data_IF_879427122988
#
_entry.id   IF_879427122988
#
_cell.length_a   1.000
_cell.length_b   1.000
_cell.length_c   1.000
_cell.angle_alpha   90.00
_cell.angle_beta   90.00
_cell.angle_gamma   90.00
#
_symmetry.space_group_name_H-M   'P 1'
#
loop_
_entity.id
_entity.type
_entity.pdbx_description
1 polymer ?
#
# COMPACT_ATOMS: atom_id res chain seq x y z
N UNK A 1 -17.70 -5.88 -7.22
CA UNK A 1 -17.79 -4.75 -7.49
C UNK A 1 -18.60 -4.49 -8.85
N UNK A 2 -19.37 -3.95 -9.86
CA UNK A 2 -19.48 -3.92 -10.90
C UNK A 2 -19.96 -2.72 -11.50
N UNK A 3 -19.58 -2.22 -12.52
CA UNK A 3 -19.90 -1.40 -13.31
C UNK A 3 -19.03 0.07 -12.74
N UNK A 4 -17.44 -0.06 -12.54
CA UNK A 4 -16.52 0.86 -11.76
C UNK A 4 -15.53 1.21 -13.04
N UNK A 5 -15.25 2.09 -13.69
CA UNK A 5 -14.73 2.72 -14.80
C UNK A 5 -13.66 3.85 -13.93
N UNK A 6 -12.48 3.30 -14.36
CA UNK A 6 -11.17 4.60 -13.91
C UNK A 6 -11.02 5.14 -15.00
N UNK A 7 -10.59 6.91 -14.91
CA UNK A 7 -9.98 7.19 -15.98
C UNK A 7 -8.27 7.75 -15.49
N UNK A 8 -7.52 8.29 -16.25
CA UNK A 8 -6.41 9.16 -16.02
C UNK A 8 -6.56 10.20 -17.15
N UNK A 9 -7.01 11.55 -16.58
CA UNK A 9 -7.11 12.59 -17.21
C UNK A 9 -6.69 13.80 -16.71
N UNK A 10 -6.03 14.75 -17.90
CA UNK A 10 -5.49 15.71 -17.33
C UNK A 10 -6.33 16.71 -18.47
N UNK A 11 -5.43 18.28 -18.45
CA UNK A 11 -6.44 19.08 -19.28
C UNK A 11 -6.40 19.13 -20.85
N UNK A 12 -5.40 18.17 -21.53
CA UNK A 12 -5.54 18.14 -22.84
C UNK A 12 -5.70 16.30 -22.99
N UNK A 13 -5.55 15.34 -22.31
CA UNK A 13 -5.89 13.85 -23.04
C UNK A 13 -6.70 13.06 -21.63
N UNK A 14 -7.02 11.78 -22.10
CA UNK A 14 -7.74 11.02 -21.26
C UNK A 14 -7.28 9.71 -21.45
N UNK A 15 -7.50 9.07 -20.93
CA UNK A 15 -7.02 7.58 -20.73
C UNK A 15 -7.77 6.36 -19.68
N UNK A 16 -8.18 5.22 -20.44
CA UNK A 16 -9.21 4.58 -19.61
C UNK A 16 -8.43 3.73 -19.09
N UNK A 17 -7.93 3.47 -17.48
CA UNK A 17 -7.52 2.53 -16.72
C UNK A 17 -8.31 1.22 -16.63
N UNK A 18 -7.62 0.24 -17.13
CA UNK A 18 -8.39 -1.44 -17.19
C UNK A 18 -8.24 -1.77 -15.61
N UNK A 19 -9.77 -1.74 -14.83
CA UNK A 19 -9.68 -2.57 -13.77
C UNK A 19 -9.94 -4.15 -14.03
N UNK A 20 -8.38 -4.47 -13.39
CA UNK A 20 -8.08 -6.44 -13.70
C UNK A 20 -8.58 -6.99 -12.38
N UNK A 21 -8.44 -8.27 -12.23
CA UNK A 21 -8.71 -9.28 -11.31
C UNK A 21 -8.66 -8.61 -10.14
N UNK A 22 -9.55 -8.99 -9.24
CA UNK A 22 -9.66 -8.28 -7.33
C UNK A 22 -9.84 -7.33 -7.60
N UNK A 23 -9.90 -6.22 -8.53
CA UNK A 23 -10.47 -4.94 -8.86
C UNK A 23 -8.86 -4.44 -8.22
N UNK A 24 -7.88 -4.65 -9.06
CA UNK A 24 -6.66 -4.04 -9.30
C UNK A 24 -6.23 -3.54 -10.60
N UNK A 25 -5.75 -1.98 -10.11
CA UNK A 25 -4.96 -1.61 -11.89
C UNK A 25 -3.53 -1.11 -11.18
N UNK A 26 -3.39 -0.89 -12.58
CA UNK A 26 -1.95 -0.24 -12.88
C UNK A 26 -1.80 1.06 -13.07
N UNK A 27 -1.25 1.60 -12.99
CA UNK A 27 -1.21 3.16 -14.31
C UNK A 27 0.15 3.09 -14.95
N UNK A 28 0.11 3.52 -16.09
CA UNK A 28 1.07 2.66 -16.94
C UNK A 28 2.19 3.98 -16.80
N UNK A 29 3.24 3.83 -17.00
CA UNK A 29 4.91 4.38 -16.60
C UNK A 29 4.58 5.24 -18.00
N UNK A 30 5.25 6.83 -18.19
CA UNK A 30 4.95 7.35 -19.13
C UNK A 30 5.28 8.94 -18.76
N UNK A 31 5.77 9.65 -20.10
CA UNK A 31 5.88 10.94 -20.51
C UNK A 31 4.83 11.78 -20.77
N UNK A 32 4.67 12.78 -20.91
CA UNK A 32 3.93 13.89 -21.53
C UNK A 32 2.80 14.54 -21.77
N UNK A 33 1.72 15.34 -21.98
CA UNK A 33 0.80 15.88 -21.50
C UNK A 33 -0.55 15.20 -20.92
N UNK A 34 -0.96 13.87 -21.08
CA UNK A 34 -1.73 13.09 -19.96
C UNK A 34 -0.98 12.86 -18.59
N UNK A 35 0.11 12.92 -18.51
CA UNK A 35 0.96 12.43 -17.48
C UNK A 35 1.21 14.12 -16.64
N UNK A 36 1.10 15.35 -17.15
CA UNK A 36 1.22 16.14 -16.42
C UNK A 36 0.27 16.74 -15.52
N UNK A 37 0.01 16.97 -14.27
CA UNK A 37 -0.86 16.86 -13.18
C UNK A 37 -1.75 15.93 -13.29
N UNK A 38 -1.85 14.83 -14.14
CA UNK A 38 -3.29 13.82 -14.56
C UNK A 38 -3.91 13.41 -13.37
N UNK A 39 -5.18 13.29 -13.15
CA UNK A 39 -6.04 12.85 -12.44
C UNK A 39 -6.03 11.35 -12.33
N UNK A 40 -6.35 11.04 -11.39
CA UNK A 40 -7.21 9.43 -11.70
C UNK A 40 -9.18 9.47 -10.80
N UNK A 41 -9.87 9.63 -12.27
CA UNK A 41 -11.30 9.64 -11.50
C UNK A 41 -12.02 8.52 -11.65
N UNK A 42 -13.33 8.28 -11.11
CA UNK A 42 -13.87 7.03 -11.05
C UNK A 42 -15.44 7.38 -11.59
N UNK A 43 -16.02 6.72 -11.99
CA UNK A 43 -17.04 6.93 -12.31
C UNK A 43 -18.06 6.55 -11.13
N UNK A 44 -17.91 6.98 -9.99
CA UNK A 44 -18.77 6.91 -8.53
C UNK A 44 -19.17 8.25 -7.93
N UNK A 45 -19.74 8.57 -7.66
CA UNK A 45 -19.48 9.90 -6.09
C UNK A 45 -18.32 9.60 -4.87
N UNK A 46 -17.89 11.07 -5.04
CA UNK A 46 -16.79 10.98 -4.00
C UNK A 46 -16.82 10.47 -2.86
N UNK A 47 -15.94 9.77 -2.08
CA UNK A 47 -16.10 8.79 -0.96
C UNK A 47 -16.67 7.66 -1.20
N UNK A 48 -16.90 7.38 -2.25
CA UNK A 48 -17.93 5.91 -2.39
C UNK A 48 -16.85 4.49 -2.90
N UNK A 49 -15.80 4.97 -3.08
CA UNK A 49 -14.83 4.28 -3.59
C UNK A 49 -13.34 4.57 -2.75
N UNK A 50 -12.67 3.74 -2.59
CA UNK A 50 -11.41 4.20 -1.93
C UNK A 50 -10.15 3.20 -2.29
N UNK A 51 -8.98 4.06 -3.14
CA UNK A 51 -8.41 2.85 -3.24
C UNK A 51 -7.51 3.24 -2.45
N UNK A 52 -5.82 1.83 -2.24
CA UNK A 52 -4.89 2.09 -1.34
C UNK A 52 -3.82 1.76 -2.27
N UNK A 53 -2.66 1.85 -2.25
CA UNK A 53 -1.18 1.55 -2.72
C UNK A 53 -1.09 0.38 -2.56
N UNK A 54 -0.88 -0.57 -3.92
CA UNK A 54 -0.40 -2.17 -3.75
C UNK A 54 0.72 -1.89 -4.79
N UNK A 55 2.14 -2.41 -3.77
CA UNK A 55 3.08 -2.29 -4.13
C UNK A 55 3.78 -3.58 -3.82
N UNK A 56 4.39 -4.32 -4.97
CA UNK A 56 4.53 -5.65 -4.91
C UNK A 56 6.10 -5.34 -5.86
N UNK A 57 7.59 -6.20 -5.11
CA UNK A 57 8.61 -6.40 -6.29
C UNK A 57 8.08 -7.91 -6.34
N UNK A 58 8.82 -7.52 -7.83
CA UNK A 58 8.14 -9.32 -8.71
C UNK A 58 8.26 -10.69 -8.16
N UNK A 59 9.51 -10.68 -7.05
CA UNK A 59 10.07 -11.91 -6.39
C UNK A 59 9.25 -12.30 -5.14
N UNK A 60 7.87 -11.39 -4.93
CA UNK A 60 6.73 -11.63 -3.60
C UNK A 60 5.64 -12.73 -4.57
N UNK A 61 5.53 -13.39 -3.47
CA UNK A 61 4.26 -14.45 -3.45
C UNK A 61 3.24 -13.42 -2.39
N UNK A 62 2.06 -14.22 -2.69
CA UNK A 62 0.76 -14.25 -2.23
C UNK A 62 0.89 -13.98 -0.56
N UNK A 63 2.05 -14.35 0.14
CA UNK A 63 2.47 -14.73 1.66
C UNK A 63 3.61 -13.90 1.81
N UNK A 64 4.46 -13.40 1.19
CA UNK A 64 5.91 -12.79 1.07
C UNK A 64 5.47 -11.39 1.00
N UNK A 65 6.07 -10.71 2.42
CA UNK A 65 5.81 -9.15 1.73
C UNK A 65 7.32 -8.57 1.95
N UNK A 66 7.72 -8.36 0.97
CA UNK A 66 9.18 -6.98 1.33
C UNK A 66 8.84 -6.12 2.02
N UNK A 67 9.81 -6.10 3.23
CA UNK A 67 9.47 -4.31 3.51
C UNK A 67 10.03 -3.03 3.12
N UNK A 68 10.82 -3.06 2.22
CA UNK A 68 10.94 -1.99 1.31
C UNK A 68 9.53 -2.03 0.35
N UNK A 69 9.43 -2.77 0.15
CA UNK A 69 7.45 -2.42 -0.70
C UNK A 69 6.75 -2.10 0.11
N UNK A 70 6.13 -2.10 1.35
CA UNK A 70 5.76 -1.95 2.69
C UNK A 70 5.75 -0.14 2.75
N UNK A 71 6.99 -0.34 3.17
CA UNK A 71 7.97 0.92 3.07
C UNK A 71 7.38 2.83 1.86
N UNK A 72 7.65 2.05 0.88
CA UNK A 72 7.51 2.46 -0.37
C UNK A 72 5.48 2.17 -0.50
N UNK A 73 4.78 1.60 -0.13
CA UNK A 73 3.54 1.93 0.13
C UNK A 73 3.14 2.76 0.77
N UNK A 74 3.39 3.09 2.21
CA UNK A 74 3.23 3.61 3.03
C UNK A 74 3.42 4.89 2.47
N UNK A 75 4.34 5.13 2.05
CA UNK A 75 4.96 6.92 1.70
C UNK A 75 3.66 7.31 0.04
N UNK A 76 3.64 6.21 -0.68
CA UNK A 76 2.50 6.27 -1.47
C UNK A 76 1.00 6.74 -1.52
N UNK A 77 0.78 5.94 -0.06
CA UNK A 77 -0.23 5.95 0.30
C UNK A 77 -0.59 7.88 0.81
N UNK A 78 0.56 7.90 1.62
CA UNK A 78 0.59 9.46 1.91
C UNK A 78 0.55 10.46 1.24
N UNK A 79 1.28 10.44 0.01
CA UNK A 79 1.52 10.92 -1.20
C UNK A 79 -0.14 11.77 -1.41
N UNK A 80 -1.26 10.45 -2.22
CA UNK A 80 -2.19 10.13 -1.85
C UNK A 80 -3.31 10.77 -1.06
N UNK A 81 -3.27 10.64 0.16
CA UNK A 81 -3.88 11.18 1.51
C UNK A 81 -3.53 12.45 1.56
N UNK A 82 -2.48 13.27 1.45
CA UNK A 82 -1.95 14.37 2.30
C UNK A 82 -2.76 15.94 1.87
N UNK A 83 -3.21 15.53 0.14
CA UNK A 83 -4.03 16.74 -0.39
C UNK A 83 -5.28 17.00 0.14
N UNK A 84 -5.61 15.61 0.97
CA UNK A 84 -7.10 15.75 1.53
C UNK A 84 -7.25 16.78 2.48
N UNK A 85 -5.54 16.62 3.37
CA UNK A 85 -5.68 17.33 4.42
C UNK A 85 -6.04 18.74 4.50
N UNK A 86 -6.71 19.20 5.85
CA UNK A 86 -6.02 21.01 6.28
C UNK A 86 -4.97 21.13 6.20
N UNK A 87 -4.57 22.52 4.87
CA UNK A 87 -3.30 22.63 4.99
C UNK A 87 -2.27 22.76 6.14
N UNK A 88 -2.59 23.10 7.40
CA UNK A 88 -1.83 23.32 9.02
C UNK A 88 -1.80 21.83 9.20
N UNK A 89 -2.93 20.69 8.97
CA UNK A 89 -2.35 19.54 9.54
C UNK A 89 -1.50 18.68 8.29
N UNK A 90 -1.85 19.23 6.95
CA UNK A 90 -0.60 18.76 6.31
C UNK A 90 0.59 19.09 6.35
N UNK A 91 1.08 20.25 6.72
CA UNK A 91 2.09 21.03 6.87
C UNK A 91 2.97 20.76 7.88
N UNK A 92 1.94 20.52 9.39
CA UNK A 92 2.94 19.95 10.48
C UNK A 92 3.12 18.36 9.81
N UNK A 93 2.35 17.38 9.44
CA UNK A 93 2.70 15.98 9.16
C UNK A 93 3.71 15.78 8.41
N UNK A 94 3.86 16.63 7.25
CA UNK A 94 5.00 16.59 6.34
C UNK A 94 6.41 17.18 6.98
N UNK A 95 6.40 18.44 7.97
CA UNK A 95 7.52 18.84 8.66
C UNK A 95 8.13 17.43 10.13
N UNK A 96 7.24 16.75 10.24
CA UNK A 96 7.38 15.45 11.08
C UNK A 96 7.39 14.24 10.03
N UNK A 97 7.76 14.22 8.87
CA UNK A 97 8.57 13.80 7.93
C UNK A 97 7.36 12.40 7.35
N UNK A 98 5.80 13.26 7.29
CA UNK A 98 5.09 12.41 7.13
C UNK A 98 4.83 10.80 7.73
N UNK A 99 3.38 10.48 7.93
CA UNK A 99 2.66 9.45 8.82
C UNK A 99 3.85 8.13 9.14
N UNK A 100 4.34 8.00 7.81
CA UNK A 100 5.55 6.25 7.80
C UNK A 100 6.41 6.55 8.65
N UNK A 101 6.99 8.19 9.04
CA UNK A 101 7.89 8.14 10.11
C UNK A 101 7.59 8.69 11.00
N UNK A 102 6.13 9.36 11.72
CA UNK A 102 6.12 9.87 13.04
C UNK A 102 5.22 8.47 13.75
N UNK A 103 4.73 7.56 13.18
CA UNK A 103 4.01 6.08 13.40
C UNK A 103 5.18 6.16 14.61
N UNK A 104 4.56 5.17 15.44
CA UNK A 104 5.67 5.01 17.04
C UNK A 104 6.27 3.88 16.44
N UNK A 105 7.66 3.54 17.66
CA UNK A 105 8.41 2.53 17.46
C UNK A 105 7.72 0.72 17.07
N UNK A 106 6.64 0.96 17.78
CA UNK A 106 5.45 -0.05 17.64
C UNK A 106 5.06 -0.20 16.20
N UNK A 107 4.92 0.52 15.46
CA UNK A 107 3.97 1.11 14.48
C UNK A 107 2.70 0.98 14.56
N UNK A 108 1.95 2.19 13.48
CA UNK A 108 0.50 2.42 13.68
C UNK A 108 -0.03 2.10 12.11
N UNK A 109 0.75 2.16 11.52
CA UNK A 109 0.37 1.97 9.63
C UNK A 109 0.16 0.37 9.61
N UNK A 110 -1.31 -0.10 9.47
CA UNK A 110 -1.30 -1.26 9.23
C UNK A 110 -1.87 -1.80 7.89
N UNK A 111 -1.26 -2.80 7.33
CA UNK A 111 -1.37 -2.90 6.04
C UNK A 111 -2.57 -3.94 5.99
N UNK A 112 -3.67 -4.19 5.18
CA UNK A 112 -4.71 -5.44 5.07
C UNK A 112 -4.56 -6.38 4.32
N UNK A 113 -5.15 -7.46 4.55
CA UNK A 113 -5.13 -9.03 3.18
C UNK A 113 -6.12 -8.76 3.04
N UNK A 114 -7.13 -9.65 2.18
CA UNK A 114 -8.19 -10.63 1.60
C UNK A 114 -8.42 -11.46 2.49
N UNK A 115 -7.45 -11.68 3.33
CA UNK A 115 -7.20 -13.55 4.31
C UNK A 115 -7.43 -12.87 5.51
N UNK A 116 -8.22 -13.93 6.81
CA UNK A 116 -7.90 -13.64 7.81
C UNK A 116 -6.46 -14.54 7.71
N UNK A 117 -5.45 -13.41 8.42
CA UNK A 117 -4.02 -14.23 9.00
C UNK A 117 -4.05 -14.82 10.49
N UNK A 118 -3.38 -15.65 10.59
CA UNK A 118 -3.22 -16.76 11.51
C UNK A 118 -1.56 -16.82 12.22
N UNK A 119 -0.87 -15.92 11.23
CA UNK A 119 0.60 -15.43 11.44
C UNK A 119 1.04 -14.89 10.86
N UNK A 120 2.26 -14.00 11.23
CA UNK A 120 2.99 -13.21 10.68
C UNK A 120 4.86 -12.73 11.35
N UNK A 121 5.54 -13.25 10.49
CA UNK A 121 6.78 -13.49 10.59
C UNK A 121 7.28 -12.53 9.99
N UNK A 122 8.58 -11.44 10.60
CA UNK A 122 9.44 -10.99 9.75
C UNK A 122 10.93 -11.49 9.71
N UNK A 123 11.57 -11.83 8.70
CA UNK A 123 12.95 -12.43 8.72
C UNK A 123 14.15 -11.67 7.67
N UNK A 124 14.88 -11.50 8.51
CA UNK A 124 16.34 -11.15 7.66
C UNK A 124 17.57 -12.07 7.97
N UNK A 125 18.36 -12.47 7.11
CA UNK A 125 19.72 -12.88 7.64
C UNK A 125 19.99 -13.68 9.01
N UNK A 126 19.08 -14.71 8.93
CA UNK A 126 18.73 -15.53 9.96
C UNK A 126 18.33 -14.98 11.47
N UNK A 127 17.77 -13.61 11.53
CA UNK A 127 17.13 -12.64 12.64
C UNK A 127 15.17 -13.02 12.26
N UNK A 128 14.90 -13.42 13.09
CA UNK A 128 13.10 -13.38 13.43
C UNK A 128 12.48 -13.02 14.46
N UNK A 129 11.65 -12.65 13.87
CA UNK A 129 10.57 -11.70 14.88
C UNK A 129 9.14 -11.97 14.68
N UNK A 130 8.26 -11.83 15.89
CA UNK A 130 6.55 -12.29 15.45
C UNK A 130 6.19 -10.42 15.12
N UNK A 131 5.57 -10.12 13.67
CA UNK A 131 4.67 -9.12 13.27
C UNK A 131 3.20 -8.85 14.28
N UNK A 132 3.36 -7.76 14.59
CA UNK A 132 1.83 -7.89 15.12
C UNK A 132 0.44 -8.01 13.90
N UNK A 133 -0.25 -8.62 14.13
CA UNK A 133 -1.85 -8.78 13.80
C UNK A 133 -3.05 -9.14 14.32
N UNK A 134 -4.21 -8.66 13.51
CA UNK A 134 -5.60 -8.98 14.12
C UNK A 134 -6.53 -9.01 12.84
N UNK A 135 -7.19 -10.15 12.77
CA UNK A 135 -7.84 -10.34 11.89
C UNK A 135 -7.11 -10.46 10.53
N UNK A 136 -7.28 -9.33 9.46
CA UNK A 136 -6.84 -9.65 8.08
C UNK A 136 -6.11 -8.40 8.04
N UNK A 137 -5.63 -8.01 9.38
CA UNK A 137 -4.55 -6.66 9.57
C UNK A 137 -3.43 -7.14 10.05
N UNK A 138 -2.30 -6.93 9.28
CA UNK A 138 -1.00 -6.32 10.19
C UNK A 138 0.35 -5.46 9.95
N UNK A 139 0.46 -5.09 11.26
CA UNK A 139 1.27 -3.75 11.18
C UNK A 139 3.12 -4.26 11.54
N UNK A 140 3.53 -3.94 10.42
CA UNK A 140 5.06 -4.63 9.96
C UNK A 140 6.02 -3.10 10.90
N UNK A 141 7.01 -3.49 11.51
CA UNK A 141 8.33 -2.76 11.92
C UNK A 141 8.97 -1.45 10.45
N UNK A 142 7.52 -0.56 10.35
CA UNK A 142 8.07 0.41 9.12
C UNK A 142 9.51 1.21 9.58
N UNK A 143 9.92 1.64 10.51
CA UNK A 143 10.86 2.23 10.89
C UNK A 143 12.03 1.72 11.69
N UNK A 144 11.66 0.40 12.35
CA UNK A 144 12.96 -0.33 13.27
C UNK A 144 14.02 -0.33 12.02
N UNK A 145 15.35 1.14 12.11
CA UNK A 145 16.34 0.54 11.52
C UNK A 145 17.46 -1.03 11.41
N UNK A 146 16.39 -1.89 12.60
CA UNK A 146 17.10 -3.49 12.65
C UNK A 146 17.07 -4.28 11.28
N UNK A 147 16.01 -3.70 10.89
CA UNK A 147 15.32 -4.41 9.54
C UNK A 147 15.92 -3.81 8.48
N UNK A 148 16.67 -4.76 7.52
CA UNK A 148 16.54 -3.95 6.28
C UNK A 148 15.17 -3.49 5.08
N UNK A 149 15.41 -2.88 4.22
CA UNK A 149 14.46 -3.08 2.61
C UNK A 149 14.29 -4.72 2.47
N UNK A 150 14.86 -5.36 2.79
CA UNK A 150 15.33 -6.27 2.24
C UNK A 150 14.29 -7.74 2.66
N UNK A 151 14.30 -7.25 4.36
CA UNK A 151 13.52 -8.47 5.07
C UNK A 151 12.32 -8.41 4.61
N UNK A 152 11.89 -9.76 5.21
CA UNK A 152 10.09 -10.42 4.55
C UNK A 152 9.31 -10.59 5.40
N UNK A 153 8.56 -9.99 5.27
CA UNK A 153 7.05 -10.83 5.69
C UNK A 153 6.52 -11.49 5.75
N UNK A 154 6.51 -12.92 6.36
CA UNK A 154 5.76 -14.20 5.70
C UNK A 154 4.40 -14.65 6.63
N UNK A 155 3.52 -14.13 6.05
CA UNK A 155 1.76 -14.37 6.42
C UNK A 155 1.64 -15.28 5.88
N UNK A 156 0.96 -16.13 7.50
CA UNK A 156 0.18 -17.24 7.01
C UNK A 156 -1.12 -17.01 7.26
N UNK A 157 -1.98 -18.09 6.13
CA UNK A 157 -3.72 -17.65 5.91
C UNK A 157 -4.50 -18.92 6.80
N UNK A 158 -5.41 -18.88 7.24
CA UNK A 158 -7.08 -19.73 7.32
C UNK A 158 -7.14 -21.37 6.24
N UNK A 159 -6.47 -20.80 5.41
CA UNK A 159 -6.58 -21.33 4.52
C UNK A 159 -5.42 -22.55 3.79
N UNK A 160 -3.84 -22.08 4.43
CA UNK A 160 -3.05 -22.75 3.92
C UNK A 160 -2.84 -24.15 4.44
N UNK A 161 -3.62 -24.68 5.07
CA UNK A 161 -3.63 -25.77 5.66
C UNK A 161 -3.59 -27.03 4.12
N UNK A 162 -3.09 -26.68 3.06
CA UNK A 162 -3.02 -27.44 2.04
C UNK A 162 -1.51 -27.94 0.83
N UNK A 163 -0.60 -28.55 1.94
CA UNK A 163 0.88 -28.84 0.68
C UNK A 163 1.04 -29.56 2.12
N UNK A 164 1.01 -30.74 2.73
CA UNK A 164 1.46 -32.21 2.87
C UNK A 164 1.30 -32.98 1.87
#
# INVERSE_FOLDING_TARGET
>A
MHGIALRLESDEAGLAIPLGERNIFSLPVGQGPLYDKAELTVNRKAGSVRWIPYVRSAATSDTLRRLGDLRLACEVHWAIDKETLPFAMRTMMSAMGGPCNFVSQKGTYSFTETRRITAATISFNGKSAPVPFSGSWFTPPLREQDWSDESTIELAFDNDQTAQ
#
